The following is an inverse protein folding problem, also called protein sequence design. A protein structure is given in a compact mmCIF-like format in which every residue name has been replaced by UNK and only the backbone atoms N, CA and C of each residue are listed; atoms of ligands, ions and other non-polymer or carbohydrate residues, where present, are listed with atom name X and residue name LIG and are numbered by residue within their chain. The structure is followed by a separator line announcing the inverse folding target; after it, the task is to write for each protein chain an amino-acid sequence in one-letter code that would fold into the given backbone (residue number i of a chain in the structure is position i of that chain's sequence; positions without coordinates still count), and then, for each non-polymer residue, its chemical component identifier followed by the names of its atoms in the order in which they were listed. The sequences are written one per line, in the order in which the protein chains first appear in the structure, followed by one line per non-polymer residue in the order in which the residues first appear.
data_IF_571132577386
#
_entry.id   IF_571132577386
#
_cell.length_a   1.000
_cell.length_b   1.000
_cell.length_c   1.000
_cell.angle_alpha   90.00
_cell.angle_beta   90.00
_cell.angle_gamma   90.00
#
_symmetry.space_group_name_H-M   'P 1'
#
loop_
_entity.id
_entity.type
_entity.pdbx_description
1 polymer ?
#
# COMPACT_ATOMS: atom_id res chain seq x y z
N UNK A 1 -5.69 -8.62 5.73
CA UNK A 1 -5.10 -9.36 4.44
C UNK A 1 -6.26 -10.01 3.69
N UNK A 2 -6.51 -9.77 1.97
CA UNK A 2 -7.38 -10.19 1.69
C UNK A 2 -6.65 -11.26 0.65
N UNK A 3 -5.99 -11.08 0.92
CA UNK A 3 -4.15 -11.97 0.10
C UNK A 3 -3.78 -12.73 1.32
N UNK A 4 -4.62 -13.76 1.80
CA UNK A 4 -3.68 -15.11 2.78
C UNK A 4 -3.86 -16.46 2.24
N UNK A 5 -2.92 -17.25 2.93
CA UNK A 5 -2.90 -18.54 2.23
C UNK A 5 -4.45 -19.41 2.45
N UNK A 6 -4.94 -19.18 3.96
CA UNK A 6 -5.98 -19.48 4.25
C UNK A 6 -6.94 -18.99 3.28
N UNK A 7 -7.37 -17.65 2.66
CA UNK A 7 -8.14 -17.40 1.82
C UNK A 7 -8.01 -17.71 0.38
N UNK A 8 -6.86 -18.42 -0.05
CA UNK A 8 -6.91 -18.86 -1.49
C UNK A 8 -7.87 -20.18 -1.84
N UNK A 9 -7.43 -20.92 -0.85
CA UNK A 9 -8.17 -22.26 -1.54
C UNK A 9 -9.78 -22.24 -0.87
N UNK A 10 -10.11 -21.36 -0.43
CA UNK A 10 -12.02 -21.05 -0.31
C UNK A 10 -12.43 -19.98 -1.68
N UNK A 11 -11.20 -19.83 -2.24
CA UNK A 11 -11.50 -18.95 -3.01
C UNK A 11 -11.67 -19.19 -4.69
N UNK A 12 -10.76 -20.36 -4.92
CA UNK A 12 -11.16 -20.84 -6.52
C UNK A 12 -11.80 -21.65 -7.31
N UNK A 13 -12.85 -21.75 -5.72
CA UNK A 13 -14.57 -22.70 -6.47
C UNK A 13 -15.20 -21.66 -6.79
N UNK A 14 -14.97 -20.29 -6.61
CA UNK A 14 -16.14 -18.61 -6.49
C UNK A 14 -15.79 -18.42 -8.03
N UNK A 15 -16.39 -18.12 -8.62
CA UNK A 15 -16.11 -17.41 -9.88
C UNK A 15 -15.72 -15.67 -9.69
N UNK A 16 -16.49 -14.94 -8.95
CA UNK A 16 -16.61 -13.87 -8.23
C UNK A 16 -15.69 -13.43 -7.71
N UNK A 17 -14.90 -14.61 -6.40
CA UNK A 17 -13.77 -14.38 -5.84
C UNK A 17 -12.50 -14.58 -6.80
N UNK A 18 -12.53 -15.66 -8.15
CA UNK A 18 -11.08 -15.51 -9.36
C UNK A 18 -11.30 -13.77 -9.91
N UNK A 19 -12.47 -13.07 -9.93
CA UNK A 19 -12.52 -11.83 -10.58
C UNK A 19 -11.71 -11.07 -9.49
N UNK A 20 -12.12 -10.80 -8.41
CA UNK A 20 -11.31 -10.12 -6.99
C UNK A 20 -9.80 -10.66 -7.16
N UNK A 21 -8.79 -11.70 -7.77
CA UNK A 21 -7.53 -12.30 -7.60
C UNK A 21 -7.24 -11.49 -8.51
N UNK A 22 -7.92 -11.35 -9.88
CA UNK A 22 -7.25 -10.99 -11.09
C UNK A 22 -7.40 -9.32 -11.25
N UNK A 23 -8.37 -8.79 -10.82
CA UNK A 23 -8.33 -7.40 -10.86
C UNK A 23 -6.78 -7.16 -9.59
N UNK A 24 -6.94 -7.71 -8.53
CA UNK A 24 -5.82 -7.63 -7.44
C UNK A 24 -4.15 -7.62 -8.43
N UNK A 25 -4.38 -8.22 -9.21
CA UNK A 25 -3.13 -9.16 -10.07
C UNK A 25 -3.26 -7.77 -11.13
N UNK A 26 -3.78 -7.11 -11.47
CA UNK A 26 -3.86 -6.37 -12.49
C UNK A 26 -3.11 -5.08 -11.59
N UNK A 27 -3.58 -4.68 -10.66
CA UNK A 27 -3.78 -3.65 -9.63
C UNK A 27 -1.69 -3.89 -9.28
N UNK A 28 -1.56 -4.78 -8.93
CA UNK A 28 0.24 -5.22 -8.46
C UNK A 28 0.92 -5.21 -9.73
N UNK A 29 0.43 -5.51 -10.54
CA UNK A 29 0.90 -5.28 -11.90
C UNK A 29 1.32 -3.94 -12.13
N UNK A 30 0.27 -3.03 -12.34
CA UNK A 30 0.44 -1.27 -12.74
C UNK A 30 1.68 -0.81 -11.78
N UNK A 31 1.63 -1.35 -10.01
CA UNK A 31 2.58 -1.13 -9.41
C UNK A 31 3.65 -1.26 -9.39
N UNK A 32 3.88 -2.41 -9.75
CA UNK A 32 5.28 -3.03 -10.62
C UNK A 32 5.72 -1.73 -11.57
N UNK A 33 4.82 -1.61 -12.83
CA UNK A 33 5.31 -0.65 -13.86
C UNK A 33 5.22 0.35 -13.43
N UNK A 34 4.60 1.57 -12.15
CA UNK A 34 5.20 2.17 -11.17
C UNK A 34 6.62 2.49 -10.98
N UNK A 35 6.61 1.50 -10.39
CA UNK A 35 8.29 1.10 -9.70
C UNK A 35 9.20 1.50 -10.58
N UNK A 36 9.12 0.07 -12.10
CA UNK A 36 10.04 0.81 -12.54
C UNK A 36 10.20 1.80 -13.45
N UNK A 37 9.32 2.89 -13.99
CA UNK A 37 9.24 4.25 -13.93
C UNK A 37 10.63 4.98 -13.19
N UNK A 38 10.46 4.38 -11.99
CA UNK A 38 11.47 5.45 -11.00
C UNK A 38 12.82 4.75 -10.54
N UNK A 39 13.10 3.35 -11.14
CA UNK A 39 14.18 2.29 -10.68
C UNK A 39 15.88 3.24 -11.20
N UNK A 40 15.23 4.30 -12.16
CA UNK A 40 16.58 4.98 -12.57
C UNK A 40 16.68 6.81 -12.51
N UNK A 41 15.51 7.29 -11.48
CA UNK A 41 15.41 8.47 -11.06
C UNK A 41 16.40 8.69 -9.86
N UNK A 42 17.00 9.50 -9.83
CA UNK A 42 18.11 10.29 -9.12
C UNK A 42 17.47 11.10 -8.05
N UNK A 43 17.79 10.26 -6.71
CA UNK A 43 16.74 11.10 -5.21
C UNK A 43 15.28 10.90 -5.25
N UNK A 44 14.76 10.27 -6.21
CA UNK A 44 13.49 9.57 -6.50
C UNK A 44 13.54 8.29 -6.51
N UNK A 45 14.41 7.28 -6.45
CA UNK A 45 13.91 5.52 -6.21
C UNK A 45 13.21 5.03 -6.18
N UNK A 46 12.07 4.26 -6.49
CA UNK A 46 11.17 3.66 -6.00
C UNK A 46 9.75 4.67 -5.95
N UNK A 47 9.93 6.05 -6.17
CA UNK A 47 8.89 7.42 -6.43
C UNK A 47 8.59 7.56 -5.37
N UNK A 48 9.28 7.32 -3.89
CA UNK A 48 9.29 7.84 -2.88
C UNK A 48 8.38 9.33 -2.04
N UNK A 49 8.61 10.49 -3.34
CA UNK A 49 8.76 11.44 -3.25
C UNK A 49 7.28 11.59 -3.78
N UNK A 50 6.60 11.04 -4.34
CA UNK A 50 5.25 10.84 -5.23
C UNK A 50 4.52 10.24 -4.40
N UNK A 51 4.92 8.84 -3.95
CA UNK A 51 3.79 8.22 -3.21
C UNK A 51 4.18 7.35 -1.98
N UNK A 52 5.34 8.03 -1.44
CA UNK A 52 5.95 7.67 -0.10
C UNK A 52 6.48 6.48 -0.04
N UNK A 53 6.37 5.49 0.63
CA UNK A 53 7.08 3.81 0.41
C UNK A 53 5.82 3.18 0.41
N UNK A 54 4.70 3.40 -0.17
CA UNK A 54 3.64 2.35 -0.71
C UNK A 54 4.57 1.34 -1.66
N UNK A 55 5.28 1.91 -2.94
CA UNK A 55 5.62 1.44 -4.00
C UNK A 55 6.61 0.49 -3.38
N UNK A 56 7.63 0.67 -2.57
CA UNK A 56 8.68 0.20 -1.92
C UNK A 56 8.63 -1.07 -1.17
N UNK A 57 7.52 -0.83 -0.19
CA UNK A 57 7.53 -1.53 0.85
C UNK A 57 5.57 -2.12 0.88
N UNK A 58 4.71 -0.98 0.50
CA UNK A 58 3.64 -0.80 0.69
C UNK A 58 2.40 -1.57 -0.72
N UNK A 59 2.85 -2.21 -1.72
CA UNK A 59 2.20 -2.85 -2.99
C UNK A 59 0.95 -3.51 -2.38
N UNK A 60 1.51 -4.54 -1.39
CA UNK A 60 0.08 -5.45 -0.98
C UNK A 60 -0.74 -4.76 -0.23
N UNK A 61 -0.73 -3.71 0.79
CA UNK A 61 -1.70 -2.72 1.13
C UNK A 61 -2.29 -1.83 0.59
N UNK A 62 -1.36 -1.48 -0.67
CA UNK A 62 -2.42 -0.80 -1.82
C UNK A 62 -3.56 -1.26 -2.08
N UNK A 63 -2.77 -2.66 -2.87
CA UNK A 63 -3.91 -3.86 -3.48
C UNK A 63 -4.84 -4.29 -2.95
N UNK A 64 -4.56 -4.49 -1.40
CA UNK A 64 -5.37 -5.46 -0.44
C UNK A 64 -6.58 -3.64 0.03
N UNK A 65 -6.34 -2.53 -0.19
CA UNK A 65 -7.10 -1.70 -0.06
C UNK A 65 -8.49 -1.27 -1.00
N UNK A 66 -7.78 -1.44 -2.17
CA UNK A 66 -7.99 -1.36 -3.72
C UNK A 66 -9.10 -2.25 -3.56
N UNK A 67 -8.91 -4.14 -3.50
CA UNK A 67 -9.77 -4.70 -3.37
C UNK A 67 -10.67 -4.80 -2.60
N UNK A 68 -10.66 -4.15 -1.34
CA UNK A 68 -12.09 -4.09 -0.40
C UNK A 68 -13.31 -3.06 -0.64
N UNK A 69 -12.85 -1.75 -1.63
CA UNK A 69 -13.56 -0.74 -1.86
C UNK A 69 -14.31 -0.72 -3.23
N UNK A 70 -13.46 -2.06 -3.57
CA UNK A 70 -13.96 -2.20 -5.06
C UNK A 70 -15.10 -3.25 -5.14
N UNK A 71 -16.40 -3.51 -5.69
CA UNK A 71 -17.66 -4.34 -5.55
C UNK A 71 -17.79 -5.22 -6.60
N UNK A 72 -18.39 -6.36 -6.79
CA UNK A 72 -18.60 -7.04 -8.10
C UNK A 72 -19.12 -6.21 -9.35
N UNK A 73 -19.96 -5.39 -8.71
CA UNK A 73 -21.31 -4.70 -9.62
C UNK A 73 -19.92 -3.64 -10.95
N UNK A 74 -18.78 -3.20 -10.04
CA UNK A 74 -17.80 -2.40 -10.79
C UNK A 74 -17.29 -3.10 -12.15
N UNK A 75 -17.09 -4.50 -12.10
CA UNK A 75 -15.86 -5.51 -12.83
C UNK A 75 -17.22 -5.88 -13.88
N UNK A 76 -17.08 -4.80 -14.84
CA UNK A 76 -17.33 -5.02 -15.92
C UNK A 76 -15.82 -5.28 -16.94
N UNK A 77 -16.40 -5.06 -18.45
CA UNK A 77 -15.08 -5.57 -19.45
C UNK A 77 -13.86 -4.56 -19.66
N UNK A 78 -14.29 -3.55 -18.66
CA UNK A 78 -12.71 -2.32 -18.45
C UNK A 78 -12.28 -2.54 -17.24
N UNK A 79 -11.91 -3.82 -16.98
CA UNK A 79 -10.85 -4.20 -15.51
C UNK A 79 -9.80 -3.68 -15.37
N UNK A 80 -9.28 -3.49 -16.51
CA UNK A 80 -7.66 -2.93 -16.71
C UNK A 80 -7.66 -0.93 -16.74
N UNK A 81 -8.86 -0.52 -17.20
CA UNK A 81 -8.99 0.91 -16.74
C UNK A 81 -9.72 1.22 -15.52
N UNK A 82 -10.40 0.43 -15.10
CA UNK A 82 -10.45 0.19 -13.67
C UNK A 82 -9.36 0.23 -12.72
N UNK A 83 -9.10 -0.55 -12.70
CA UNK A 83 -7.24 -0.93 -12.00
C UNK A 83 -6.81 0.55 -12.54
N UNK A 84 -6.33 0.43 -12.90
CA UNK A 84 -5.41 1.56 -13.51
C UNK A 84 -6.18 3.04 -12.59
N UNK A 85 -6.99 3.72 -12.67
CA UNK A 85 -7.90 4.58 -11.82
C UNK A 85 -7.74 4.21 -10.88
N UNK A 86 -8.20 2.80 -10.44
CA UNK A 86 -7.86 2.73 -9.13
C UNK A 86 -6.47 3.32 -8.05
N UNK A 87 -5.55 2.68 -8.54
CA UNK A 87 -4.70 2.28 -8.16
C UNK A 87 -3.93 3.89 -8.12
N UNK A 88 -3.78 4.57 -9.26
CA UNK A 88 -4.07 6.30 -9.39
C UNK A 88 -4.69 6.83 -8.46
N UNK A 89 -5.78 6.87 -7.95
CA UNK A 89 -6.55 6.86 -6.75
C UNK A 89 -5.93 6.98 -5.44
N UNK A 90 -5.68 5.57 -4.78
CA UNK A 90 -4.84 5.10 -4.06
C UNK A 90 -3.71 5.36 -3.55
N UNK A 91 -2.60 5.59 -4.51
CA UNK A 91 -1.57 6.11 -4.53
C UNK A 91 -1.65 7.70 -4.24
N UNK A 92 -2.39 8.44 -5.09
CA UNK A 92 -2.46 10.25 -4.89
C UNK A 92 -2.44 10.02 -3.47
N UNK A 93 -4.21 9.36 -2.10
CA UNK A 93 -4.05 9.54 -0.78
C UNK A 93 -2.89 8.52 0.34
N UNK A 94 -1.51 7.50 -0.69
CA UNK A 94 -0.93 7.25 0.14
C UNK A 94 0.06 8.26 1.16
N UNK A 95 0.39 9.16 0.78
CA UNK A 95 1.07 9.97 1.43
C UNK A 95 0.01 10.46 2.47
N UNK A 96 -0.74 10.72 2.63
CA UNK A 96 -1.50 11.34 3.80
C UNK A 96 -2.07 10.41 4.35
N UNK A 97 -1.62 8.84 3.91
CA UNK A 97 -2.02 7.51 5.04
C UNK A 97 -0.75 7.61 6.00
N UNK A 98 0.69 8.04 5.26
CA UNK A 98 1.92 7.73 5.97
C UNK A 98 1.80 8.77 6.81
N UNK A 99 1.47 9.90 6.62
CA UNK A 99 1.85 10.75 7.65
C UNK A 99 1.01 10.95 8.60
N UNK A 100 -0.22 10.03 8.63
CA UNK A 100 -1.43 10.40 9.40
C UNK A 100 -0.50 9.11 10.10
N UNK A 101 -0.58 7.98 10.08
CA UNK A 101 0.03 6.51 10.32
C UNK A 101 1.77 7.06 11.10
N UNK A 102 2.34 7.91 10.85
CA UNK A 102 3.63 8.23 11.41
C UNK A 102 3.09 9.08 12.69
N UNK A 103 1.92 9.80 13.10
CA UNK A 103 1.34 10.58 13.92
C UNK A 103 0.97 10.00 15.19
N UNK A 104 0.38 8.40 14.85
CA UNK A 104 -0.14 7.47 16.68
C UNK A 104 0.48 6.91 17.22
N UNK A 105 0.53 7.22 18.73
CA UNK A 105 1.59 6.41 19.49
C UNK A 105 1.36 4.80 19.56
N UNK A 106 0.25 4.59 18.67
CA UNK A 106 0.68 3.11 18.60
C UNK A 106 1.46 2.24 17.74
N UNK A 107 1.76 3.59 17.03
CA UNK A 107 3.34 3.05 15.87
C UNK A 107 4.58 3.69 16.42
N UNK A 108 4.74 3.89 17.42
CA UNK A 108 6.61 4.35 18.26
C UNK A 108 7.29 3.37 18.01
N UNK A 109 6.12 1.96 18.43
CA UNK A 109 7.69 0.64 18.34
C UNK A 109 8.06 0.90 16.68
N UNK A 110 7.99 1.70 15.68
CA UNK A 110 8.25 1.41 14.56
C UNK A 110 9.53 2.80 14.41
N UNK A 111 9.80 3.29 15.44
CA UNK A 111 10.47 4.78 15.42
C UNK A 111 11.97 4.53 15.57
N UNK A 112 13.04 4.75 14.44
CA UNK A 112 13.90 4.70 14.81
C UNK A 112 14.76 5.78 15.01
N UNK A 113 15.39 6.17 16.66
CA UNK A 113 15.85 6.94 16.81
C UNK A 113 17.24 7.74 15.75
N UNK A 114 17.15 9.03 15.42
CA UNK A 114 18.38 9.47 14.93
C UNK A 114 19.19 10.92 15.50
N UNK A 115 20.47 10.81 15.40
CA UNK A 115 20.89 12.08 15.89
C UNK A 115 20.40 13.34 14.60
N UNK A 116 19.94 14.63 14.51
CA UNK A 116 19.82 15.09 13.65
C UNK A 116 21.45 16.29 12.96
N UNK A 117 21.94 15.97 12.07
CA UNK A 117 23.12 16.36 11.86
C UNK A 117 23.54 18.16 12.11
N UNK A 118 23.96 18.78 13.23
CA UNK A 118 24.03 19.62 13.38
C UNK A 118 23.42 19.85 14.70
N UNK A 119 22.88 19.53 15.10
CA UNK A 119 22.16 19.33 16.73
C UNK A 119 22.32 18.23 17.72
N UNK A 120 22.71 18.48 18.52
CA UNK A 120 22.67 16.71 19.37
C UNK A 120 20.82 16.40 20.14
N UNK A 121 20.43 16.80 19.21
CA UNK A 121 18.81 16.01 19.60
C UNK A 121 18.73 15.01 18.73
N UNK A 122 17.86 14.01 19.19
CA UNK A 122 17.51 12.72 18.98
C UNK A 122 16.27 13.24 18.04
N UNK A 123 15.98 13.08 17.34
CA UNK A 123 14.72 12.93 16.10
C UNK A 123 14.44 11.09 15.95
N UNK A 124 12.86 10.82 15.35
CA UNK A 124 12.73 10.00 15.13
C UNK A 124 12.28 9.75 13.37
N UNK A 125 13.04 9.31 12.72
CA UNK A 125 12.44 8.62 11.71
C UNK A 125 11.51 7.41 11.48
N UNK A 126 10.33 7.28 10.72
CA UNK A 126 9.79 6.13 10.73
C UNK A 126 10.87 4.67 9.90
N UNK A 127 10.88 3.22 10.41
CA UNK A 127 11.12 2.65 10.03
C UNK A 127 9.79 1.42 8.95
N UNK A 128 9.53 2.39 7.65
CA UNK A 128 8.46 1.91 6.72
C UNK A 128 8.91 0.48 6.41
N UNK A 129 9.97 -0.26 6.52
CA UNK A 129 10.41 -1.46 6.15
C UNK A 129 9.30 -2.55 7.59
N UNK A 130 9.87 -1.76 8.16
CA UNK A 130 9.29 -2.53 9.69
C UNK A 130 7.51 -2.85 9.82
N UNK A 131 7.11 -1.10 10.00
CA UNK A 131 5.57 -1.04 9.46
C UNK A 131 5.10 -1.76 8.77
N UNK A 132 5.40 -2.14 7.48
CA UNK A 132 4.97 -2.55 6.42
C UNK A 132 4.89 -4.08 6.65
N UNK A 133 5.54 -4.73 7.61
CA UNK A 133 5.80 -6.10 8.09
C UNK A 133 4.87 -6.20 9.23
N UNK A 134 4.40 -5.15 9.79
CA UNK A 134 4.07 -4.80 11.11
C UNK A 134 3.04 -5.31 11.43
N UNK A 135 2.57 -5.42 12.78
CA UNK A 135 1.29 -6.01 13.16
C UNK A 135 0.08 -5.12 13.20
N UNK A 136 0.39 -3.88 13.09
CA UNK A 136 -0.52 -2.16 13.08
C UNK A 136 -1.12 -2.16 11.89
N UNK A 137 -0.20 -2.41 10.86
CA UNK A 137 -0.86 -2.24 9.35
C UNK A 137 -1.90 -2.47 9.22
N UNK A 138 -2.68 -3.75 9.43
CA UNK A 138 -3.85 -3.90 8.76
C UNK A 138 -4.83 -2.97 9.76
N UNK A 139 -4.32 -2.38 11.24
CA UNK A 139 -6.06 -1.80 11.48
C UNK A 139 -5.56 -0.36 11.09
N UNK A 140 -4.41 -0.21 10.88
CA UNK A 140 -4.60 1.61 10.45
C UNK A 140 -4.84 1.80 9.21
N UNK A 141 -4.67 0.56 8.17
CA UNK A 141 -5.17 0.42 7.17
C UNK A 141 -7.21 0.80 7.00
N UNK A 142 -7.41 -0.19 7.81
CA UNK A 142 -9.11 -0.06 8.40
C UNK A 142 -9.10 1.13 8.73
N UNK A 143 -8.94 1.83 9.39
CA UNK A 143 -9.50 3.19 10.32
C UNK A 143 -9.12 4.30 9.67
N UNK A 144 -7.82 4.37 8.84
CA UNK A 144 -7.91 5.29 7.72
C UNK A 144 -8.65 5.34 6.36
N UNK A 145 -8.55 4.29 5.42
CA UNK A 145 -9.82 4.14 4.68
C UNK A 145 -10.75 3.48 4.90
N UNK A 146 -11.44 3.48 6.07
CA UNK A 146 -12.54 3.17 6.41
C UNK A 146 -13.32 1.88 5.93
N UNK A 147 -12.24 0.73 5.86
CA UNK A 147 -12.66 -0.90 5.24
C UNK A 147 -12.37 -1.85 6.18
#
# INVERSE_FOLDING_TARGET
MIFSRSDLYGTLDKPDKIRQYYFGFLCHSLLNEIQRKFDGVPNNRFGILNYGNAIRYGKMAVVSVICRNYTDNMINKELEQTAEKAVNEYLEKWLGFETSVSSLPHNSDYFTPYVDAGSDRVRYDMNWGNYYKGRNLNYDLKWHFKI
#
